data_IF_215265610699
#
_entry.id   IF_215265610699
#
_cell.length_a   1.000
_cell.length_b   1.000
_cell.length_c   1.000
_cell.angle_alpha   90.00
_cell.angle_beta   90.00
_cell.angle_gamma   90.00
#
_symmetry.space_group_name_H-M   'P 1'
#
loop_
_entity.id
_entity.type
_entity.pdbx_description
1 polymer ?
#
# COMPACT_ATOMS: atom_id res chain seq x y z
N UNK A 1 -9.67 10.83 14.67
CA UNK A 1 -8.14 10.43 14.70
C UNK A 1 -8.40 10.41 13.51
N UNK A 2 -7.12 11.32 12.08
CA UNK A 2 -6.85 11.10 10.92
C UNK A 2 -6.14 9.60 10.86
N UNK A 3 -7.15 8.58 9.74
CA UNK A 3 -6.43 7.62 9.69
C UNK A 3 -4.63 7.53 8.53
N UNK A 4 -3.75 7.36 9.56
CA UNK A 4 -2.62 7.13 8.88
C UNK A 4 -2.47 6.52 7.46
N UNK A 5 -2.39 7.46 6.33
CA UNK A 5 -2.14 6.63 4.96
C UNK A 5 -0.62 6.32 4.42
N UNK A 6 -0.12 5.71 3.70
CA UNK A 6 1.13 5.54 3.48
C UNK A 6 1.50 6.26 2.26
N UNK A 7 0.40 6.94 2.01
CA UNK A 7 0.67 7.36 0.21
C UNK A 7 0.27 9.21 0.23
N UNK A 8 1.30 10.03 -0.35
CA UNK A 8 1.53 11.32 0.28
C UNK A 8 0.30 12.27 -0.33
N UNK A 9 -0.41 11.80 -1.82
CA UNK A 9 -1.73 11.62 -2.27
C UNK A 9 -2.97 10.62 -2.15
N UNK A 10 -3.50 10.63 -1.10
CA UNK A 10 -4.27 9.20 -1.47
C UNK A 10 -5.72 9.24 -2.16
N UNK A 11 -5.99 10.56 -2.98
CA UNK A 11 -7.28 11.02 -3.75
C UNK A 11 -6.43 10.80 -4.86
N UNK A 12 -5.17 10.58 -5.59
CA UNK A 12 -4.53 10.40 -6.79
C UNK A 12 -5.14 9.07 -6.95
N UNK A 13 -5.42 8.13 -6.59
CA UNK A 13 -5.41 6.81 -6.31
C UNK A 13 -6.40 6.38 -7.25
N UNK A 14 -6.07 4.95 -7.92
CA UNK A 14 -6.86 4.42 -9.04
C UNK A 14 -8.49 4.62 -8.86
N UNK A 15 -8.85 3.60 -7.27
CA UNK A 15 -10.35 3.59 -6.99
C UNK A 15 -9.99 3.67 -5.32
N UNK A 16 -11.24 4.22 -5.02
CA UNK A 16 -11.56 4.11 -3.61
C UNK A 16 -10.75 2.68 -2.95
N UNK A 17 -10.86 1.16 -2.85
CA UNK A 17 -10.65 0.12 -2.86
C UNK A 17 -9.00 0.74 -2.03
N UNK A 18 -8.60 0.76 -3.68
CA UNK A 18 -6.74 1.54 -3.32
C UNK A 18 -6.22 1.86 -2.38
N UNK A 19 -7.19 3.41 -1.91
CA UNK A 19 -7.27 4.13 -0.91
C UNK A 19 -7.24 3.72 -0.05
N UNK A 20 -8.12 2.65 0.38
CA UNK A 20 -8.19 2.15 1.58
C UNK A 20 -7.46 1.10 2.00
N UNK A 21 -7.10 0.47 1.09
CA UNK A 21 -5.99 -0.24 1.43
C UNK A 21 -4.32 0.25 1.87
N UNK A 22 -4.50 1.49 1.56
CA UNK A 22 -3.23 2.04 2.42
C UNK A 22 -3.82 2.93 3.52
N UNK A 23 -5.00 2.89 4.22
CA UNK A 23 -5.34 3.75 5.04
C UNK A 23 -4.83 2.73 6.59
N UNK A 24 -4.31 2.88 7.62
CA UNK A 24 -3.89 2.11 8.56
C UNK A 24 -4.55 2.75 10.01
N UNK A 25 -6.14 1.62 9.69
CA UNK A 25 -7.18 2.11 10.73
C UNK A 25 -6.71 0.82 11.91
N UNK A 26 -5.83 1.04 12.63
CA UNK A 26 -5.42 0.07 13.37
C UNK A 26 -4.98 0.36 15.00
N UNK A 27 -5.53 0.34 15.93
CA UNK A 27 -5.02 0.90 16.89
C UNK A 27 -4.08 0.66 17.74
N UNK A 28 -3.53 -1.07 17.51
CA UNK A 28 -2.80 -1.76 17.99
C UNK A 28 -1.13 -1.50 17.32
N UNK A 29 -1.40 -1.27 16.02
CA UNK A 29 -0.24 -0.81 15.35
C UNK A 29 0.06 0.33 14.57
N UNK A 30 1.23 0.81 14.41
CA UNK A 30 1.38 2.06 14.16
C UNK A 30 2.30 1.96 12.78
N UNK A 31 2.81 0.62 12.59
CA UNK A 31 3.18 0.31 11.07
C UNK A 31 2.69 -1.06 10.50
N UNK A 32 2.45 -0.43 9.55
CA UNK A 32 1.64 -1.20 8.31
C UNK A 32 2.21 -3.04 8.23
N UNK A 33 3.00 -3.14 8.38
CA UNK A 33 4.39 -4.03 8.20
C UNK A 33 3.92 -5.02 9.50
N UNK A 34 3.33 -4.22 10.72
CA UNK A 34 3.34 -5.37 12.11
C UNK A 34 1.31 -5.51 11.92
N UNK A 35 0.55 -4.69 11.14
CA UNK A 35 -0.59 -5.27 10.42
C UNK A 35 -1.21 -5.97 10.06
N UNK A 36 -1.62 -7.69 10.98
CA UNK A 36 -2.17 -8.13 9.81
C UNK A 36 -3.45 -8.12 8.65
N UNK A 37 -4.30 -6.87 9.44
CA UNK A 37 -5.09 -6.09 7.75
C UNK A 37 -4.57 -5.17 6.73
N UNK A 38 -2.86 -5.04 7.23
CA UNK A 38 -2.48 -4.45 5.79
C UNK A 38 -2.33 -5.06 5.11
N UNK A 39 -2.81 -4.99 3.81
CA UNK A 39 -2.22 -5.57 2.65
C UNK A 39 -1.39 -5.17 1.64
N UNK A 40 -1.09 -3.62 1.58
CA UNK A 40 -0.39 -2.81 0.22
C UNK A 40 0.30 -1.98 1.14
N UNK A 41 1.57 -2.13 0.56
CA UNK A 41 2.71 -0.98 1.13
C UNK A 41 3.22 -0.23 -0.02
N UNK A 42 3.37 1.23 0.22
CA UNK A 42 3.56 2.19 -0.71
C UNK A 42 4.87 2.70 -0.53
N UNK A 43 6.22 2.26 -1.28
CA UNK A 43 7.21 3.37 -1.42
C UNK A 43 7.56 4.78 -1.70
N UNK A 44 7.52 5.79 -0.75
CA UNK A 44 7.25 6.72 -1.60
C UNK A 44 8.77 6.82 -2.54
N UNK A 45 10.27 6.73 -1.89
CA UNK A 45 11.36 7.01 -2.29
C UNK A 45 11.30 6.54 -4.09
N UNK A 46 10.45 5.41 -3.72
CA UNK A 46 10.37 4.54 -5.22
C UNK A 46 9.25 5.06 -6.30
N UNK A 47 8.05 5.26 -5.83
CA UNK A 47 6.90 5.45 -6.66
C UNK A 47 6.26 3.93 -7.01
N UNK A 48 6.51 3.47 -5.61
CA UNK A 48 5.95 1.62 -5.65
C UNK A 48 5.00 1.27 -4.79
N UNK A 49 4.21 0.37 -5.21
CA UNK A 49 3.06 -0.70 -4.68
C UNK A 49 3.87 -1.75 -4.50
N UNK A 50 3.66 -2.19 -3.51
CA UNK A 50 3.82 -3.84 -3.40
C UNK A 50 2.50 -4.00 -2.32
N UNK A 51 2.41 -5.44 -2.27
CA UNK A 51 1.73 -6.72 -1.28
C UNK A 51 2.78 -7.43 -0.07
N UNK A 52 2.03 -6.63 1.15
CA UNK A 52 2.73 -7.17 2.07
C UNK A 52 2.72 -8.54 2.22
N UNK A 53 3.30 -9.43 2.60
CA UNK A 53 3.56 -11.05 3.31
C UNK A 53 3.81 -11.16 4.58
N UNK A 54 2.85 -11.08 5.24
CA UNK A 54 2.83 -11.97 6.21
C UNK A 54 2.98 -13.55 7.08
N UNK A 55 4.69 -13.52 6.75
CA UNK A 55 5.18 -14.57 6.83
C UNK A 55 6.10 -14.96 8.39
N UNK A 56 5.60 -13.28 8.65
CA UNK A 56 6.98 -13.53 9.81
C UNK A 56 8.22 -12.28 9.58
N UNK A 57 8.45 -11.74 8.63
CA UNK A 57 9.33 -11.20 8.03
C UNK A 57 8.73 -9.86 7.51
N UNK A 58 9.78 -8.87 6.97
CA UNK A 58 9.34 -8.05 6.23
C UNK A 58 9.58 -7.96 4.57
N UNK A 59 8.86 -9.03 3.72
CA UNK A 59 8.00 -9.57 2.73
C UNK A 59 7.74 -8.70 2.30
N UNK A 60 7.75 -8.70 0.10
CA UNK A 60 6.64 -7.87 -0.50
C UNK A 60 6.86 -8.48 -1.52
N UNK A 61 5.87 -8.29 -2.12
CA UNK A 61 5.76 -8.17 -3.87
C UNK A 61 5.52 -7.19 -4.54
N UNK A 62 5.93 -7.06 -5.37
CA UNK A 62 6.09 -5.37 -6.44
C UNK A 62 4.87 -5.86 -7.05
N UNK A 63 3.72 -4.76 -7.28
CA UNK A 63 2.41 -5.07 -8.17
C UNK A 63 2.88 -4.12 -8.75
N UNK A 64 2.46 -3.99 -10.49
CA UNK A 64 2.07 -2.68 -11.13
C UNK A 64 0.94 -2.68 -11.86
N UNK A 65 0.27 -3.40 -11.01
CA UNK A 65 -1.66 -3.20 -11.41
C UNK A 65 -2.48 -3.12 -9.82
N UNK A 66 -3.15 -2.57 -9.38
CA UNK A 66 -4.44 -2.07 -8.82
C UNK A 66 -5.36 -3.61 -8.57
N UNK A 67 -5.32 -4.13 -7.69
CA UNK A 67 -5.67 -5.95 -7.10
C UNK A 67 -6.97 -5.74 -7.57
N UNK A 68 -7.75 -4.26 -7.26
CA UNK A 68 -9.22 -4.40 -7.68
C UNK A 68 -9.65 -3.40 -8.69
N UNK A 69 -9.23 -3.01 -9.49
CA UNK A 69 -9.78 -2.20 -10.67
C UNK A 69 -9.00 -2.73 -11.47
N UNK A 70 -7.87 -3.05 -11.93
CA UNK A 70 -6.69 -3.36 -12.59
C UNK A 70 -6.22 -2.07 -13.38
N UNK A 71 -5.93 -0.76 -12.90
CA UNK A 71 -5.47 0.19 -13.31
C UNK A 71 -4.31 -0.10 -12.99
N UNK A 72 -3.27 0.50 -14.32
CA UNK A 72 -1.88 0.40 -13.93
C UNK A 72 -1.31 1.33 -12.83
N UNK A 73 -0.34 1.08 -12.34
CA UNK A 73 -0.38 1.79 -10.55
C UNK A 73 0.98 2.79 -11.27
N UNK A 74 1.18 3.72 -10.81
CA UNK A 74 2.49 4.80 -11.11
C UNK A 74 3.56 3.82 -11.20
N UNK A 75 4.26 4.45 -12.36
CA UNK A 75 5.81 3.92 -13.04
C UNK A 75 6.79 3.50 -12.31
N UNK A 76 6.83 2.44 -11.51
CA UNK A 76 8.13 1.89 -11.03
C UNK A 76 9.15 1.89 -12.25
N UNK A 77 10.33 2.89 -12.33
CA UNK A 77 10.79 2.62 -13.16
C UNK A 77 11.26 1.35 -13.50
N UNK A 78 10.84 0.79 -14.91
CA UNK A 78 11.73 -0.76 -15.24
C UNK A 78 12.88 -0.47 -15.16
N UNK A 79 14.07 -0.59 -14.58
CA UNK A 79 15.76 -0.46 -14.27
C UNK A 79 15.91 -1.64 -13.59
#
# INVERSE_FOLDING_TARGET
MMPKTQHPDPQSLCCESMQAALQLDCESHSDPFECPDSLIAYNEGLDQFALIVHDGERHVVLIRFCPWCGAQLAKGTDE
#
